data_IF_780129214597
#
_entry.id   IF_780129214597
#
_cell.length_a   1.000
_cell.length_b   1.000
_cell.length_c   1.000
_cell.angle_alpha   90.00
_cell.angle_beta   90.00
_cell.angle_gamma   90.00
#
_symmetry.space_group_name_H-M   'P 1'
#
loop_
_entity.id
_entity.type
_entity.pdbx_description
1 polymer ?
#
# COMPACT_ATOMS: atom_id res chain seq x y z
N UNK A 1 21.05 8.39 -4.90
CA UNK A 1 20.79 6.76 -4.28
C UNK A 1 19.52 6.59 -4.15
N UNK A 2 18.53 8.01 -3.75
CA UNK A 2 17.24 7.70 -3.65
C UNK A 2 16.41 7.63 -5.07
N UNK A 3 16.74 8.23 -6.21
CA UNK A 3 16.60 8.05 -7.54
C UNK A 3 17.19 6.85 -8.55
N UNK A 4 17.94 5.84 -7.80
CA UNK A 4 18.88 4.90 -8.33
C UNK A 4 17.30 3.95 -8.08
N UNK A 5 17.39 4.07 -6.31
CA UNK A 5 15.97 3.25 -5.87
C UNK A 5 15.01 3.27 -6.72
N UNK A 6 14.59 4.44 -6.74
CA UNK A 6 12.87 4.62 -7.56
C UNK A 6 13.41 3.85 -9.29
N UNK A 7 14.44 4.04 -9.68
CA UNK A 7 14.37 3.09 -10.66
C UNK A 7 14.49 1.51 -10.79
N UNK A 8 15.15 1.35 -10.17
CA UNK A 8 15.55 -0.11 -9.61
C UNK A 8 14.14 -1.10 -9.15
N UNK A 9 13.57 -0.24 -8.37
CA UNK A 9 12.07 -0.52 -7.79
C UNK A 9 11.43 -0.86 -9.14
N UNK A 10 10.96 0.04 -9.87
CA UNK A 10 10.03 -0.37 -11.05
C UNK A 10 10.88 -0.87 -12.10
N UNK A 11 12.03 -1.62 -12.29
CA UNK A 11 12.51 -2.47 -13.29
C UNK A 11 12.50 -3.82 -12.68
N UNK A 12 12.57 -3.55 -11.37
CA UNK A 12 12.19 -4.93 -10.49
C UNK A 12 10.92 -5.48 -10.77
N UNK A 13 9.71 -4.45 -10.85
CA UNK A 13 8.40 -4.64 -11.18
C UNK A 13 7.71 -5.43 -12.56
N UNK A 14 8.63 -4.59 -13.28
CA UNK A 14 8.57 -5.58 -14.63
C UNK A 14 9.39 -6.96 -14.68
N UNK A 15 10.46 -7.07 -14.35
CA UNK A 15 11.62 -7.91 -13.91
C UNK A 15 10.37 -9.37 -13.17
N UNK A 16 9.64 -8.91 -12.26
CA UNK A 16 8.93 -9.67 -11.32
C UNK A 16 7.63 -10.72 -12.36
N UNK A 17 7.19 -9.80 -13.33
CA UNK A 17 6.01 -10.21 -14.48
C UNK A 17 6.63 -11.09 -15.26
N UNK A 18 7.67 -11.28 -15.71
CA UNK A 18 8.57 -12.06 -16.53
C UNK A 18 8.01 -13.84 -16.48
N UNK A 19 8.02 -14.24 -15.03
CA UNK A 19 8.18 -15.54 -14.80
C UNK A 19 6.67 -15.74 -15.62
N UNK A 20 5.42 -14.95 -14.46
CA UNK A 20 4.02 -15.05 -15.87
C UNK A 20 4.31 -15.91 -16.79
N UNK A 21 4.99 -15.03 -17.98
CA UNK A 21 5.11 -15.13 -19.37
C UNK A 21 5.65 -17.09 -19.29
N UNK A 22 6.92 -17.24 -18.52
CA UNK A 22 7.69 -18.68 -18.46
C UNK A 22 6.54 -19.82 -18.39
N UNK A 23 5.47 -18.95 -17.24
CA UNK A 23 4.49 -20.22 -16.42
C UNK A 23 3.37 -20.56 -17.73
N UNK A 24 3.21 -19.32 -18.54
CA UNK A 24 2.53 -20.04 -19.53
C UNK A 24 2.70 -20.72 -20.57
N UNK A 25 4.16 -20.65 -21.01
CA UNK A 25 5.09 -21.35 -21.95
C UNK A 25 4.99 -22.72 -21.62
N UNK A 26 5.27 -22.67 -20.43
CA UNK A 26 4.72 -24.07 -19.79
C UNK A 26 3.23 -24.42 -19.70
N UNK A 27 2.73 -23.93 -19.65
CA UNK A 27 1.38 -24.66 -19.51
C UNK A 27 1.01 -24.67 -20.88
N UNK A 28 1.66 -23.61 -22.29
CA UNK A 28 1.48 -24.46 -23.62
C UNK A 28 1.61 -25.72 -23.72
N UNK A 29 2.61 -25.95 -23.38
CA UNK A 29 3.87 -27.34 -23.41
C UNK A 29 2.82 -28.29 -22.98
N UNK A 30 2.16 -28.46 -21.67
CA UNK A 30 1.61 -29.32 -20.85
C UNK A 30 0.28 -29.28 -21.96
N UNK A 31 -0.42 -28.84 -22.27
CA UNK A 31 -1.93 -28.77 -22.98
C UNK A 31 -1.67 -29.24 -24.18
N UNK A 32 -0.45 -28.90 -25.20
CA UNK A 32 0.18 -29.52 -26.83
C UNK A 32 0.55 -30.91 -26.12
N UNK A 33 0.76 -31.31 -25.66
CA UNK A 33 1.16 -32.91 -25.32
C UNK A 33 0.57 -33.94 -24.73
N UNK A 34 -1.00 -33.02 -24.14
CA UNK A 34 -2.18 -33.95 -23.83
C UNK A 34 -1.81 -34.77 -22.35
N UNK A 35 -0.82 -33.82 -21.79
CA UNK A 35 -0.21 -34.54 -20.55
C UNK A 35 0.27 -35.91 -20.66
N UNK A 36 0.77 -35.73 -21.92
CA UNK A 36 1.98 -37.26 -22.34
C UNK A 36 3.31 -36.00 -22.08
N UNK A 37 3.95 -36.27 -20.47
CA UNK A 37 4.96 -35.34 -20.45
C UNK A 37 6.57 -36.41 -20.64
N UNK A 38 6.37 -36.78 -21.17
CA UNK A 38 7.36 -37.85 -21.87
C UNK A 38 8.11 -37.22 -23.34
N UNK A 39 6.50 -36.51 -23.93
CA UNK A 39 7.56 -35.78 -25.22
C UNK A 39 7.25 -34.35 -24.49
N UNK A 40 7.33 -33.95 -23.49
CA UNK A 40 7.11 -32.62 -23.29
C UNK A 40 8.62 -31.84 -23.54
N UNK A 41 9.25 -31.92 -24.66
CA UNK A 41 10.37 -31.30 -24.55
C UNK A 41 11.26 -30.08 -24.10
N UNK A 42 10.37 -28.92 -24.00
CA UNK A 42 10.54 -27.62 -23.06
C UNK A 42 10.22 -26.85 -22.00
N UNK A 43 9.17 -28.37 -20.55
CA UNK A 43 8.60 -27.24 -20.04
C UNK A 43 9.96 -27.38 -18.79
N UNK A 44 11.13 -28.08 -18.65
CA UNK A 44 12.20 -27.77 -17.67
C UNK A 44 13.04 -26.26 -18.09
N UNK A 45 12.88 -26.30 -19.32
CA UNK A 45 14.01 -25.02 -19.51
C UNK A 45 12.83 -23.89 -19.31
N UNK A 46 11.83 -24.10 -19.41
CA UNK A 46 10.78 -22.27 -19.39
C UNK A 46 10.38 -22.64 -18.01
N UNK A 47 10.44 -23.72 -16.61
CA UNK A 47 10.51 -23.68 -15.49
C UNK A 47 12.00 -23.13 -14.71
N UNK A 48 12.94 -23.37 -15.06
CA UNK A 48 14.02 -22.78 -14.69
C UNK A 48 14.34 -21.46 -15.37
N UNK A 49 13.97 -21.14 -16.34
CA UNK A 49 13.71 -19.82 -16.75
C UNK A 49 12.85 -18.68 -16.13
N UNK A 50 11.56 -19.09 -15.42
CA UNK A 50 10.69 -18.77 -14.67
C UNK A 50 11.20 -18.40 -13.43
N UNK A 51 11.72 -19.53 -12.71
CA UNK A 51 12.65 -19.39 -11.01
C UNK A 51 13.93 -18.30 -11.64
N UNK A 52 14.36 -18.40 -12.27
CA UNK A 52 15.74 -17.46 -12.56
C UNK A 52 15.40 -15.65 -12.90
N UNK A 53 14.02 -15.79 -13.77
CA UNK A 53 13.87 -14.41 -13.51
C UNK A 53 13.25 -13.85 -12.09
N UNK A 54 12.39 -15.02 -11.11
CA UNK A 54 11.23 -14.44 -10.04
C UNK A 54 13.04 -14.31 -8.81
N UNK A 55 13.55 -15.30 -8.81
CA UNK A 55 14.84 -14.51 -8.16
C UNK A 55 15.62 -13.18 -8.52
N UNK A 56 16.19 -13.36 -10.31
CA UNK A 56 16.58 -11.70 -10.13
C UNK A 56 15.66 -10.28 -10.06
N UNK A 57 14.41 -10.37 -10.12
CA UNK A 57 13.56 -9.73 -10.15
C UNK A 57 13.70 -9.13 -8.49
N UNK A 58 13.58 -10.36 -7.54
CA UNK A 58 14.14 -10.34 -6.09
C UNK A 58 15.43 -9.68 -6.02
N UNK A 59 16.31 -10.26 -6.31
CA UNK A 59 17.78 -9.52 -5.90
C UNK A 59 17.61 -7.78 -6.58
N UNK A 60 16.91 -7.29 -7.58
CA UNK A 60 17.21 -6.49 -7.91
C UNK A 60 16.23 -5.05 -6.98
N UNK A 61 14.86 -6.09 -6.65
CA UNK A 61 14.22 -4.93 -5.70
C UNK A 61 15.04 -4.91 -4.46
N UNK A 62 15.72 -6.09 -3.65
CA UNK A 62 16.24 -6.16 -2.88
C UNK A 62 17.66 -5.18 -2.83
N UNK A 63 18.54 -4.82 -3.77
CA UNK A 63 19.28 -4.00 -4.13
C UNK A 63 18.79 -2.27 -4.40
N UNK A 64 17.80 -2.14 -4.81
CA UNK A 64 16.42 -0.72 -4.78
C UNK A 64 16.18 -0.65 -3.27
N UNK A 65 16.24 -1.89 -2.64
CA UNK A 65 15.76 -1.21 -0.91
C UNK A 65 16.82 -1.17 -0.20
N UNK A 66 18.01 -1.58 -0.43
CA UNK A 66 19.37 -1.40 -0.11
C UNK A 66 19.91 0.17 -0.25
N UNK A 67 19.94 0.81 -1.44
CA UNK A 67 19.76 1.79 -2.03
C UNK A 67 19.05 3.18 -1.12
N UNK A 68 17.50 2.92 -0.89
CA UNK A 68 16.82 3.70 -0.65
C UNK A 68 17.08 3.84 1.26
N UNK A 69 16.93 2.83 1.93
CA UNK A 69 17.38 3.00 3.22
C UNK A 69 18.85 3.55 3.44
N UNK A 70 19.75 3.63 2.87
CA UNK A 70 21.13 3.89 2.64
C UNK A 70 21.03 5.41 2.36
N UNK A 71 20.60 5.14 1.26
CA UNK A 71 19.80 7.49 1.30
C UNK A 71 19.13 7.72 2.57
N UNK A 72 17.93 7.07 3.09
CA UNK A 72 17.25 7.67 3.86
C UNK A 72 17.96 7.36 5.19
N UNK A 73 18.98 6.98 5.87
CA UNK A 73 19.50 7.14 7.17
C UNK A 73 20.47 8.49 7.04
N UNK A 74 21.19 8.46 6.09
CA UNK A 74 21.70 9.56 5.94
C UNK A 74 21.16 11.33 5.77
N UNK A 75 19.88 10.92 4.63
CA UNK A 75 18.88 11.86 5.17
C UNK A 75 18.18 12.48 6.93
N UNK A 76 18.19 11.40 6.95
CA UNK A 76 17.72 11.52 8.58
C UNK A 76 18.58 11.80 9.64
N UNK A 77 20.12 11.61 9.73
CA UNK A 77 21.06 12.12 10.39
C UNK A 77 21.33 13.50 10.09
N UNK A 78 21.08 13.84 8.68
CA UNK A 78 21.44 15.35 8.44
C UNK A 78 20.39 16.41 8.93
N UNK A 79 19.28 15.73 8.81
CA UNK A 79 18.20 16.54 9.00
C UNK A 79 18.02 16.80 10.67
N UNK A 80 18.45 15.64 11.24
CA UNK A 80 18.98 15.34 13.07
C UNK A 80 19.99 16.61 13.33
N UNK A 81 20.73 16.57 12.59
CA UNK A 81 22.25 17.81 13.26
C UNK A 81 21.99 19.21 12.43
N UNK A 82 21.23 19.52 11.47
CA UNK A 82 20.55 20.56 11.04
C UNK A 82 19.85 21.80 12.08
N UNK A 83 18.53 20.51 12.32
CA UNK A 83 17.94 20.94 13.44
C UNK A 83 18.26 21.06 14.76
N UNK A 84 19.47 20.16 15.49
CA UNK A 84 19.97 20.40 16.51
C UNK A 84 20.91 21.87 16.19
N UNK A 85 21.49 22.01 14.98
CA UNK A 85 22.49 23.08 15.19
C UNK A 85 21.02 24.45 15.44
N UNK A 86 20.18 24.47 14.70
CA UNK A 86 19.28 25.53 14.65
C UNK A 86 19.02 25.76 16.14
N UNK A 87 18.22 24.59 16.99
CA UNK A 87 18.04 24.56 17.97
C UNK A 87 18.81 25.91 18.91
N UNK A 88 20.51 25.32 18.95
CA UNK A 88 21.00 25.85 19.65
C UNK A 88 21.73 27.61 19.58
N UNK A 89 21.07 27.70 18.39
CA UNK A 89 20.65 28.68 17.69
C UNK A 89 19.39 30.18 18.65
N UNK A 90 19.01 29.39 18.98
CA UNK A 90 17.63 29.90 19.25
C UNK A 90 17.57 29.98 20.64
N UNK A 91 16.82 31.62 20.81
CA UNK A 91 17.03 32.30 22.76
C UNK A 91 16.15 31.38 24.15
N UNK A 92 17.04 31.48 24.23
CA UNK A 92 16.76 30.37 26.10
C UNK A 92 14.82 29.98 26.46
N UNK A 93 14.64 31.67 26.04
CA UNK A 93 12.93 31.56 26.36
C UNK A 93 12.44 31.26 25.75
N UNK A 94 12.83 30.89 24.46
CA UNK A 94 11.54 29.93 23.12
C UNK A 94 11.56 28.69 23.48
N UNK A 95 12.53 28.48 24.12
CA UNK A 95 13.21 26.79 24.61
C UNK A 95 12.64 26.68 25.79
N UNK A 96 12.37 27.56 26.44
CA UNK A 96 11.13 27.15 27.88
C UNK A 96 9.75 27.56 27.58
N UNK A 97 9.42 27.87 26.55
CA UNK A 97 8.17 28.53 26.42
C UNK A 97 7.36 27.51 25.54
N UNK A 98 8.40 26.52 24.78
CA UNK A 98 7.95 25.77 24.20
C UNK A 98 8.17 24.11 24.60
N UNK A 99 8.89 24.25 25.37
CA UNK A 99 9.28 22.86 26.41
C UNK A 99 9.99 21.54 25.48
N UNK A 100 10.99 21.63 26.19
CA UNK A 100 12.16 20.18 26.05
C UNK A 100 11.36 19.12 25.19
N UNK A 101 10.70 18.40 25.62
CA UNK A 101 9.37 17.64 25.05
C UNK A 101 9.39 17.59 24.01
N UNK A 102 9.03 18.84 23.41
CA UNK A 102 7.78 19.02 22.62
C UNK A 102 8.92 19.35 20.79
N UNK A 103 10.02 19.58 21.47
CA UNK A 103 10.91 20.07 20.87
C UNK A 103 11.71 18.49 20.37
N UNK A 104 11.87 18.06 21.16
CA UNK A 104 12.41 16.55 21.46
C UNK A 104 11.74 15.58 20.00
N UNK A 105 10.65 15.62 20.17
CA UNK A 105 9.15 15.28 19.53
C UNK A 105 9.30 15.77 17.81
N UNK A 106 9.27 17.08 17.86
CA UNK A 106 9.76 17.57 16.56
C UNK A 106 10.96 17.14 15.90
N UNK A 107 11.70 16.69 16.80
CA UNK A 107 13.23 16.53 15.88
C UNK A 107 13.08 14.96 15.36
N UNK A 108 12.57 14.29 16.36
CA UNK A 108 12.63 12.60 16.34
C UNK A 108 11.50 12.22 15.20
N UNK A 109 10.18 12.81 15.44
CA UNK A 109 9.24 12.57 14.82
C UNK A 109 9.39 12.91 12.95
N UNK A 110 9.52 14.35 13.06
CA UNK A 110 9.75 14.82 11.63
C UNK A 110 11.09 14.01 10.45
N UNK A 111 11.87 13.71 11.38
CA UNK A 111 13.38 12.93 10.95
C UNK A 111 12.93 11.74 10.60
N UNK A 112 12.06 11.10 11.11
CA UNK A 112 11.45 9.77 10.93
C UNK A 112 11.04 9.52 10.03
N UNK A 113 9.29 10.39 10.26
CA UNK A 113 8.70 10.63 9.13
C UNK A 113 9.32 10.61 7.40
N UNK A 114 10.40 11.63 7.76
CA UNK A 114 11.10 11.56 6.55
C UNK A 114 11.71 10.47 5.79
N UNK A 115 12.52 9.73 7.00
CA UNK A 115 13.21 8.17 6.74
C UNK A 115 12.46 7.40 5.87
N UNK A 116 11.27 7.45 6.67
CA UNK A 116 9.74 6.67 6.69
C UNK A 116 9.74 6.68 4.91
N UNK A 117 9.71 7.78 5.03
CA UNK A 117 8.85 8.33 3.29
C UNK A 117 10.47 7.51 2.34
N UNK A 118 11.36 8.51 2.62
CA UNK A 118 12.67 8.03 1.74
C UNK A 118 13.03 6.42 1.38
N UNK A 119 12.75 5.92 2.89
CA UNK A 119 13.04 4.50 2.48
C UNK A 119 11.90 3.34 1.91
N UNK A 120 10.38 3.27 2.31
CA UNK A 120 9.63 2.79 1.71
C UNK A 120 8.45 3.76 0.47
N UNK A 121 7.78 4.66 1.11
CA UNK A 121 6.80 5.23 0.35
C UNK A 121 7.15 5.64 -1.03
N UNK A 122 8.78 6.22 -1.45
CA UNK A 122 9.48 6.28 -2.29
C UNK A 122 9.36 5.28 -3.79
N UNK A 123 10.08 4.27 -2.69
CA UNK A 123 10.05 2.91 -3.95
C UNK A 123 9.02 2.07 -4.31
N UNK A 124 8.00 2.23 -3.30
CA UNK A 124 6.73 2.02 -3.44
C UNK A 124 5.43 2.37 -4.19
N UNK A 125 5.88 3.77 -4.58
CA UNK A 125 5.24 4.66 -5.65
C UNK A 125 5.96 3.84 -6.77
N UNK A 126 7.18 3.82 -6.98
CA UNK A 126 7.56 3.48 -8.46
C UNK A 126 6.99 2.24 -8.65
N UNK A 127 6.95 1.04 -7.89
CA UNK A 127 6.42 -0.22 -7.86
C UNK A 127 4.84 -0.07 -8.66
N UNK A 128 4.50 0.20 -7.46
CA UNK A 128 2.83 0.42 -7.61
C UNK A 128 2.06 1.60 -9.30
N UNK A 129 3.52 1.61 -9.94
CA UNK A 129 3.05 2.48 -10.94
C UNK A 129 3.65 1.77 -12.22
N UNK A 130 4.46 1.44 -12.10
CA UNK A 130 5.59 0.06 -12.78
C UNK A 130 4.48 -1.01 -13.24
N UNK A 131 3.96 -1.53 -12.04
CA UNK A 131 3.30 -2.82 -11.88
C UNK A 131 1.96 -2.69 -12.75
N UNK A 132 0.87 -1.79 -12.63
CA UNK A 132 -0.35 -1.76 -14.18
C UNK A 132 0.23 -1.84 -14.85
N UNK A 133 1.25 -0.82 -15.64
CA UNK A 133 1.58 -0.70 -16.80
C UNK A 133 2.41 -1.75 -17.31
N UNK A 134 3.05 -2.85 -16.25
CA UNK A 134 3.93 -4.00 -17.20
C UNK A 134 2.40 -4.82 -16.58
N UNK A 135 1.51 -5.02 -16.40
CA UNK A 135 0.35 -5.76 -16.62
C UNK A 135 -0.24 -5.89 -17.76
N UNK A 136 -0.49 -4.71 -17.91
CA UNK A 136 -0.95 -4.36 -19.35
C UNK A 136 -0.54 -4.69 -20.85
N UNK A 137 0.63 -4.47 -20.49
CA UNK A 137 1.63 -5.09 -21.34
C UNK A 137 1.85 -6.65 -21.40
N UNK A 138 1.67 -7.25 -20.32
CA UNK A 138 1.25 -8.43 -20.11
C UNK A 138 0.33 -9.24 -21.12
N UNK A 139 -0.91 -8.52 -20.28
CA UNK A 139 -2.36 -8.72 -21.22
C UNK A 139 -2.46 -8.64 -22.80
N UNK A 140 -2.00 -7.53 -23.32
CA UNK A 140 -1.68 -7.39 -24.45
C UNK A 140 -0.79 -8.09 -25.23
N UNK A 141 0.39 -8.93 -24.75
CA UNK A 141 0.46 -9.75 -25.28
C UNK A 141 0.41 -11.46 -25.21
N UNK A 142 -0.07 -11.66 -24.40
CA UNK A 142 -1.56 -12.90 -24.28
C UNK A 142 -2.67 -12.47 -24.81
N UNK A 143 -3.41 -12.17 -24.68
CA UNK A 143 -4.83 -11.68 -25.95
C UNK A 143 -5.14 -10.31 -25.14
N UNK A 144 -5.01 -9.17 -26.45
CA UNK A 144 -5.77 -7.69 -26.36
C UNK A 144 -6.97 -7.78 -25.80
N UNK A 145 -8.02 -8.98 -26.08
CA UNK A 145 -9.20 -8.88 -25.73
C UNK A 145 -9.87 -9.31 -24.46
N UNK A 146 -8.78 -10.23 -24.17
CA UNK A 146 -9.05 -10.73 -22.88
C UNK A 146 -8.45 -9.18 -21.76
N UNK A 147 -7.21 -8.94 -22.45
CA UNK A 147 -6.81 -7.71 -21.37
C UNK A 147 -8.21 -6.61 -21.36
N UNK A 148 -8.72 -6.19 -22.59
CA UNK A 148 -9.78 -5.21 -22.58
C UNK A 148 -10.66 -5.66 -21.44
N UNK A 149 -11.49 -6.89 -21.12
CA UNK A 149 -12.24 -7.08 -20.58
C UNK A 149 -12.24 -7.17 -19.03
N UNK A 150 -10.67 -7.35 -18.50
CA UNK A 150 -10.21 -7.41 -17.25
C UNK A 150 -9.79 -5.79 -16.80
N UNK A 151 -9.65 -5.01 -17.79
CA UNK A 151 -9.60 -3.22 -17.11
C UNK A 151 -11.47 -2.76 -17.14
N UNK A 152 -12.44 -3.29 -18.03
CA UNK A 152 -13.31 -2.96 -17.32
C UNK A 152 -13.89 -2.44 -15.99
N UNK A 153 -13.45 -3.83 -15.15
CA UNK A 153 -13.82 -4.18 -13.94
C UNK A 153 -12.94 -3.10 -12.94
N UNK A 154 -11.50 -3.06 -13.42
CA UNK A 154 -10.42 -2.49 -12.81
C UNK A 154 -10.62 -1.00 -13.03
N UNK A 155 -11.53 -0.36 -14.59
CA UNK A 155 -11.94 1.06 -14.34
C UNK A 155 -13.33 1.29 -13.48
N UNK A 156 -13.95 0.49 -13.21
CA UNK A 156 -15.31 0.46 -12.04
C UNK A 156 -14.69 1.12 -10.81
N UNK A 157 -13.90 0.11 -10.43
CA UNK A 157 -12.56 -0.34 -8.75
C UNK A 157 -12.34 1.25 -9.00
N UNK A 158 -12.02 1.89 -9.82
CA UNK A 158 -10.41 2.74 -9.99
C UNK A 158 -11.67 4.43 -9.37
N UNK A 159 -12.95 4.34 -10.18
CA UNK A 159 -14.06 5.36 -9.86
C UNK A 159 -14.54 5.06 -8.64
N UNK A 160 -14.92 3.90 -8.00
CA UNK A 160 -14.88 4.01 -6.65
C UNK A 160 -14.01 4.09 -5.92
N UNK A 161 -12.99 3.96 -6.20
CA UNK A 161 -11.51 4.12 -5.26
C UNK A 161 -11.41 6.07 -5.17
N UNK A 162 -11.56 6.41 -6.32
CA UNK A 162 -11.49 7.89 -6.47
C UNK A 162 -12.77 8.73 -5.83
N UNK A 163 -13.58 8.27 -5.41
CA UNK A 163 -14.75 8.94 -4.47
C UNK A 163 -13.90 9.01 -3.33
N UNK A 164 -13.14 8.55 -2.57
CA UNK A 164 -12.64 8.36 -1.65
C UNK A 164 -12.11 9.32 -0.93
N UNK A 165 -11.30 9.83 -2.18
CA UNK A 165 -10.19 10.91 -2.17
C UNK A 165 -11.38 12.71 -2.08
N UNK A 166 -12.38 12.42 -2.11
CA UNK A 166 -13.05 14.09 -1.52
C UNK A 166 -13.41 14.59 -0.49
N UNK A 167 -13.22 16.58 -0.54
CA UNK A 167 -13.14 16.87 0.07
C UNK A 167 -13.42 16.58 1.75
N UNK A 168 -14.96 15.93 1.28
CA UNK A 168 -15.84 15.54 2.63
C UNK A 168 -15.22 14.43 3.28
N UNK A 169 -14.39 13.23 2.35
CA UNK A 169 -14.01 12.78 3.32
C UNK A 169 -12.35 12.86 4.04
N UNK A 170 -11.81 13.64 3.60
CA UNK A 170 -10.66 14.59 4.03
C UNK A 170 -11.15 15.04 5.36
N UNK A 171 -11.79 16.30 5.31
CA UNK A 171 -12.69 16.58 6.42
C UNK A 171 -13.21 15.43 7.51
N UNK A 172 -13.82 15.03 7.42
CA UNK A 172 -13.83 13.62 8.49
C UNK A 172 -12.50 12.79 8.65
N UNK A 173 -11.75 12.85 7.96
CA UNK A 173 -10.70 11.96 8.32
C UNK A 173 -9.81 13.08 9.73
N UNK A 174 -9.80 14.05 9.48
CA UNK A 174 -9.10 14.94 10.21
C UNK A 174 -9.93 15.05 11.92
N UNK A 175 -11.21 15.36 11.59
CA UNK A 175 -11.88 15.17 12.96
C UNK A 175 -11.86 14.48 14.01
N UNK A 176 -11.91 12.94 12.76
CA UNK A 176 -11.51 11.52 13.18
C UNK A 176 -9.95 11.53 13.97
N UNK A 177 -9.28 12.23 13.58
CA UNK A 177 -7.81 12.33 13.75
C UNK A 177 -7.88 13.57 15.16
N UNK A 178 -8.67 14.63 15.25
CA UNK A 178 -8.67 15.36 16.13
C UNK A 178 -9.28 14.84 17.41
N UNK A 179 -10.39 14.18 17.08
CA UNK A 179 -11.40 13.43 18.48
C UNK A 179 -10.39 12.31 18.96
N UNK A 180 -9.53 11.22 18.27
CA UNK A 180 -8.67 10.87 18.66
C UNK A 180 -7.55 10.89 19.77
N UNK A 181 -7.08 12.47 18.78
CA UNK A 181 -5.85 12.96 20.03
C UNK A 181 -6.62 13.51 21.44
N UNK A 182 -7.71 14.02 21.67
CA UNK A 182 -8.94 14.47 22.07
C UNK A 182 -8.71 13.41 23.54
N UNK A 183 -9.38 12.01 22.55
CA UNK A 183 -9.38 11.08 23.72
C UNK A 183 -8.27 10.55 24.55
N UNK A 184 -6.88 10.64 23.69
CA UNK A 184 -5.71 10.39 24.04
C UNK A 184 -5.27 11.26 25.37
N UNK A 185 -5.57 12.42 24.74
CA UNK A 185 -5.32 13.83 26.34
C UNK A 185 -5.39 13.56 27.30
N UNK A 186 -7.46 12.91 27.11
CA UNK A 186 -7.80 13.08 28.20
C UNK A 186 -7.96 11.53 28.85
N UNK A 187 -7.29 10.68 28.23
CA UNK A 187 -7.13 9.44 28.61
C UNK A 187 -5.54 9.70 29.69
N UNK A 188 -5.06 10.48 29.02
CA UNK A 188 -3.42 10.32 30.13
C UNK A 188 -3.76 11.40 31.16
N UNK A 189 -4.89 12.34 31.41
CA UNK A 189 -5.16 13.13 32.71
C UNK A 189 -5.64 12.33 33.34
N UNK A 190 -6.81 11.26 32.68
CA UNK A 190 -7.55 10.28 33.95
C UNK A 190 -6.77 9.35 34.54
N UNK A 191 -5.47 8.91 34.14
CA UNK A 191 -4.46 8.15 34.54
C UNK A 191 -4.03 8.85 35.59
N UNK A 192 -3.31 9.90 35.06
CA UNK A 192 -2.51 11.07 36.27
C UNK A 192 -3.47 11.24 37.80
N UNK A 193 -4.57 11.44 37.12
CA UNK A 193 -5.47 12.02 38.25
C UNK A 193 -5.90 10.73 39.39
N UNK A 194 -5.82 9.15 39.09
CA UNK A 194 -6.13 8.63 39.49
C UNK A 194 -5.71 8.15 40.92
N UNK A 195 -4.50 8.31 41.50
CA UNK A 195 -4.27 8.33 42.55
C UNK A 195 -4.81 9.16 43.50
N UNK A 196 -5.33 10.58 42.80
CA UNK A 196 -5.77 11.67 43.39
C UNK A 196 -7.02 11.19 43.85
N UNK A 197 -8.24 10.78 42.78
CA UNK A 197 -9.28 10.18 43.82
C UNK A 197 -9.39 9.13 44.34
N UNK A 198 -8.41 7.88 44.44
CA UNK A 198 -8.43 7.04 44.99
C UNK A 198 -7.97 7.64 46.76
N UNK A 199 -7.20 8.60 46.64
CA UNK A 199 -6.97 9.27 48.09
C UNK A 199 -7.93 9.71 48.73
N UNK A 200 -9.04 10.70 48.24
CA UNK A 200 -9.82 11.77 48.44
C UNK A 200 -11.45 11.23 48.11
N UNK A 201 -11.43 9.98 47.44
CA UNK A 201 -12.53 9.18 47.13
C UNK A 201 -13.63 9.94 46.08
N UNK A 202 -13.14 11.02 44.86
CA UNK A 202 -13.73 11.83 44.08
C UNK A 202 -13.97 10.98 42.93
N UNK A 203 -14.39 10.35 42.53
CA UNK A 203 -14.47 9.41 41.07
C UNK A 203 -15.10 10.34 39.66
N UNK A 204 -16.11 11.49 40.24
CA UNK A 204 -16.86 11.66 38.74
C UNK A 204 -16.44 12.58 37.91
N UNK A 205 -15.55 13.68 38.09
CA UNK A 205 -15.70 14.54 36.98
C UNK A 205 -14.44 14.43 36.10
N UNK A 206 -13.60 13.46 36.02
CA UNK A 206 -11.96 12.97 35.32
C UNK A 206 -12.96 11.85 34.62
N UNK A 207 -13.60 10.99 35.26
CA UNK A 207 -14.00 9.72 34.59
C UNK A 207 -15.19 10.41 33.09
N UNK A 208 -15.84 11.77 33.98
CA UNK A 208 -16.91 11.92 32.77
C UNK A 208 -16.09 12.80 31.39
N UNK A 209 -15.10 13.55 31.69
CA UNK A 209 -14.74 14.15 30.93
C UNK A 209 -13.78 13.03 29.32
N UNK A 210 -13.80 12.24 30.27
CA UNK A 210 -12.80 11.10 29.20
C UNK A 210 -13.61 10.10 28.66
N UNK A 211 -15.26 9.92 29.39
CA UNK A 211 -16.28 8.77 28.78
C UNK A 211 -16.73 10.07 27.65
N UNK A 212 -16.84 11.42 27.57
CA UNK A 212 -17.65 12.62 26.53
C UNK A 212 -16.31 12.07 25.72
N UNK A 213 -15.45 12.43 25.47
CA UNK A 213 -14.14 12.19 25.09
C UNK A 213 -14.11 10.38 23.91
N UNK A 214 -14.16 9.94 24.45
CA UNK A 214 -14.66 8.07 23.85
C UNK A 214 -15.99 8.66 23.02
N UNK A 215 -17.10 8.94 23.81
CA UNK A 215 -18.45 9.10 23.09
C UNK A 215 -18.04 9.57 22.11
N UNK A 216 -17.40 10.78 21.98
CA UNK A 216 -16.87 11.51 21.13
C UNK A 216 -16.27 10.92 19.08
N UNK A 217 -15.40 10.21 20.03
CA UNK A 217 -14.33 9.54 19.23
C UNK A 217 -15.08 8.40 18.41
N UNK A 218 -15.83 7.90 18.86
CA UNK A 218 -16.92 6.63 18.84
C UNK A 218 -17.91 7.49 17.29
N UNK A 219 -18.48 8.52 17.30
CA UNK A 219 -19.32 9.28 16.89
C UNK A 219 -18.98 9.50 15.74
N UNK A 220 -17.54 10.02 15.77
CA UNK A 220 -16.54 10.46 14.36
C UNK A 220 -15.95 9.18 13.98
N UNK A 221 -15.29 8.02 14.63
CA UNK A 221 -15.20 6.89 13.99
C UNK A 221 -16.38 5.85 13.39
N UNK A 222 -17.41 6.20 13.92
CA UNK A 222 -18.29 5.28 13.24
C UNK A 222 -19.35 6.70 12.15
N UNK A 223 -18.80 7.84 12.25
CA UNK A 223 -19.16 8.65 10.84
C UNK A 223 -18.13 7.96 9.88
N UNK A 224 -17.19 8.47 10.14
CA UNK A 224 -16.01 7.85 8.78
C UNK A 224 -15.99 6.81 8.24
N UNK A 225 -16.15 5.82 9.21
CA UNK A 225 -16.50 4.11 8.79
C UNK A 225 -17.76 3.90 7.81
N UNK A 226 -18.87 4.55 8.36
CA UNK A 226 -20.02 4.68 7.06
C UNK A 226 -19.91 4.96 5.95
N UNK A 227 -19.52 6.22 6.27
CA UNK A 227 -18.86 7.16 4.80
C UNK A 227 -18.13 6.27 3.61
N UNK A 228 -17.01 5.45 3.95
CA UNK A 228 -15.91 4.71 3.72
C UNK A 228 -16.59 3.38 3.06
N UNK A 229 -17.90 2.80 3.70
CA UNK A 229 -18.62 1.37 3.24
C UNK A 229 -18.60 1.93 1.98
N UNK A 230 -19.61 1.93 1.60
CA UNK A 230 -20.10 2.01 0.07
C UNK A 230 -19.01 2.14 -0.88
N UNK A 231 -17.92 3.25 -0.80
CA UNK A 231 -16.98 3.22 -1.88
C UNK A 231 -16.20 1.78 -1.78
N UNK A 232 -15.92 1.37 -0.51
CA UNK A 232 -14.71 0.34 -0.10
C UNK A 232 -15.59 -1.04 -0.78
N UNK A 233 -16.98 -0.94 -0.10
CA UNK A 233 -17.72 -2.73 -0.58
C UNK A 233 -17.43 -2.42 -2.26
N UNK A 234 -18.21 -1.51 -3.17
CA UNK A 234 -18.19 -1.26 -4.24
C UNK A 234 -16.97 -1.52 -5.24
N UNK A 235 -15.36 -1.11 -4.50
CA UNK A 235 -13.94 -1.08 -5.31
C UNK A 235 -13.74 -2.57 -4.57
N UNK A 236 -14.30 -3.09 -4.17
CA UNK A 236 -13.78 -4.77 -3.36
C UNK A 236 -14.38 -5.47 -4.35
N UNK A 237 -16.09 -5.36 -4.47
CA UNK A 237 -16.79 -5.84 -5.73
C UNK A 237 -16.03 -6.18 -7.46
N UNK A 238 -15.95 -4.61 -7.06
CA UNK A 238 -15.28 -4.35 -8.74
C UNK A 238 -14.39 -5.15 -8.90
N UNK A 239 -12.90 -5.14 -8.13
CA UNK A 239 -11.87 -6.00 -7.69
C UNK A 239 -12.28 -7.54 -8.20
N UNK A 240 -13.21 -8.28 -7.48
CA UNK A 240 -13.09 -9.42 -7.49
C UNK A 240 -14.07 -10.17 -8.62
N UNK A 241 -14.98 -9.22 -9.12
CA UNK A 241 -15.87 -9.36 -10.60
C UNK A 241 -14.75 -10.01 -11.87
N UNK A 242 -13.50 -9.83 -11.37
CA UNK A 242 -12.74 -9.66 -12.98
C UNK A 242 -12.99 -11.59 -13.34
N UNK A 243 -12.75 -12.04 -12.73
CA UNK A 243 -13.17 -13.97 -12.80
C UNK A 243 -14.65 -13.60 -13.33
N UNK A 244 -15.45 -13.00 -13.43
CA UNK A 244 -16.75 -12.87 -14.02
C UNK A 244 -16.58 -12.48 -15.69
N UNK A 245 -15.62 -10.98 -15.93
CA UNK A 245 -16.03 -10.56 -16.78
C UNK A 245 -14.98 -11.36 -17.64
N UNK A 246 -13.66 -12.50 -16.90
CA UNK A 246 -13.15 -13.34 -17.76
C UNK A 246 -14.45 -14.60 -18.39
N UNK A 247 -15.11 -14.94 -17.99
CA UNK A 247 -15.94 -15.56 -18.29
C UNK A 247 -16.84 -15.48 -19.32
N UNK A 248 -17.18 -14.75 -19.27
CA UNK A 248 -17.84 -13.86 -20.40
C UNK A 248 -17.03 -13.46 -21.40
N UNK A 249 -15.92 -13.10 -21.50
CA UNK A 249 -14.95 -12.86 -22.56
C UNK A 249 -14.79 -14.37 -23.18
N UNK A 250 -14.75 -15.42 -22.31
CA UNK A 250 -14.74 -16.42 -22.57
C UNK A 250 -15.85 -17.33 -23.43
N UNK A 251 -16.84 -16.86 -22.95
CA UNK A 251 -18.26 -17.19 -23.64
C UNK A 251 -18.67 -16.80 -25.12
N UNK A 252 -18.21 -15.05 -25.23
CA UNK A 252 -17.92 -13.87 -26.31
C UNK A 252 -17.08 -14.19 -27.19
N UNK A 253 -16.01 -13.94 -26.78
CA UNK A 253 -14.90 -14.65 -28.13
C UNK A 253 -14.41 -15.78 -27.97
N UNK A 254 -15.25 -17.13 -27.41
CA UNK A 254 -14.73 -18.50 -27.75
C UNK A 254 -15.45 -19.09 -28.38
N UNK A 255 -17.05 -18.58 -28.31
CA UNK A 255 -18.10 -18.99 -28.66
C UNK A 255 -18.43 -20.56 -28.50
N UNK A 256 -19.10 -21.30 -29.52
CA UNK A 256 -19.37 -22.89 -28.96
C UNK A 256 -18.44 -24.21 -28.98
N UNK A 257 -16.91 -23.10 -29.61
CA UNK A 257 -15.54 -24.19 -29.27
C UNK A 257 -14.78 -23.55 -28.58
N UNK A 258 -14.28 -23.37 -27.83
CA UNK A 258 -13.19 -22.63 -27.08
C UNK A 258 -12.34 -23.67 -27.67
N UNK A 259 -11.11 -23.09 -28.47
CA UNK A 259 -10.19 -23.64 -28.72
C UNK A 259 -9.37 -23.91 -27.64
N UNK A 260 -8.35 -24.72 -27.72
CA UNK A 260 -7.17 -24.93 -26.59
C UNK A 260 -6.13 -23.58 -26.32
N UNK A 261 -5.96 -23.55 -27.62
CA UNK A 261 -5.13 -22.09 -27.82
C UNK A 261 -6.05 -20.52 -26.85
N UNK A 262 -7.53 -21.01 -27.11
CA UNK A 262 -7.92 -19.61 -26.14
C UNK A 262 -8.41 -19.78 -25.10
N UNK A 263 -8.39 -21.44 -24.83
CA UNK A 263 -8.55 -21.80 -23.10
C UNK A 263 -7.25 -21.53 -22.00
N UNK A 264 -5.90 -21.52 -23.01
CA UNK A 264 -4.95 -21.23 -22.48
C UNK A 264 -4.82 -20.29 -21.76
N UNK A 265 -5.35 -18.66 -22.74
CA UNK A 265 -5.30 -17.26 -22.48
C UNK A 265 -5.94 -17.26 -21.27
N UNK A 266 -7.17 -17.39 -21.02
CA UNK A 266 -7.81 -17.96 -20.08
C UNK A 266 -7.42 -18.15 -18.58
N UNK A 267 -6.58 -19.03 -18.64
CA UNK A 267 -5.63 -19.60 -17.62
C UNK A 267 -4.42 -18.74 -16.91
#
# INVERSE_FOLDING_TARGET
>A
LSILSTILAAISAFVALVPFYYIWKVMQEVLRVRFDFSKAAGISTYGWRAVGFAILGMIIYMAGLMCSHIAAFHVQAQMRTAMMNHIMTLPLGYIESEGTGKIRKIVTDSSAATETYLAHTLPDKAVSKATPIGLIILMAVFDWRLGIMCLIPAAIGFVFMSSMSGKDLAESMKQYQNSLEVMSAEAVEYIRGVPVVKTFGQTVFSFKRFKEAIDEYEKWTLGFTKKMRKPMVGFTTAVNSIFVFIIIAAYVFGGHEITAAFGLNLL
#
